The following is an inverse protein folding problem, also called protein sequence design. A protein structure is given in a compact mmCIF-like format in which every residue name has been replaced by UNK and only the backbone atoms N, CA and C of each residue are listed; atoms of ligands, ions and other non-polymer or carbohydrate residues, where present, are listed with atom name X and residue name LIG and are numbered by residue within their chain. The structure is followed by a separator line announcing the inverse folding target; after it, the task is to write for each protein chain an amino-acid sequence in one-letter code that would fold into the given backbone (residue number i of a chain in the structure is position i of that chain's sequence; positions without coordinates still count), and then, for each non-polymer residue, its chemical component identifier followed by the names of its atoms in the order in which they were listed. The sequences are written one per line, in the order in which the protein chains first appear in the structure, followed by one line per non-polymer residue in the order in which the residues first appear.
data_IF_574566917916
#
_entry.id   IF_574566917916
#
_cell.length_a   1.000
_cell.length_b   1.000
_cell.length_c   1.000
_cell.angle_alpha   90.00
_cell.angle_beta   90.00
_cell.angle_gamma   90.00
#
_symmetry.space_group_name_H-M   'P 1'
#
loop_
_entity.id
_entity.type
_entity.pdbx_description
1 polymer ?
#
# COMPACT_ATOMS: atom_id res chain seq x y z
N UNK A 1 -22.77 -28.73 2.85
CA UNK A 1 -22.68 -27.43 2.52
C UNK A 1 -23.26 -25.90 2.12
N UNK A 2 -23.96 -25.78 1.62
CA UNK A 2 -24.74 -24.36 2.13
C UNK A 2 -25.11 -23.95 3.56
N UNK A 3 -25.28 -24.75 4.18
CA UNK A 3 -25.30 -24.86 6.03
C UNK A 3 -24.26 -24.21 6.68
N UNK A 4 -23.21 -24.79 6.09
CA UNK A 4 -21.71 -24.69 7.14
C UNK A 4 -21.19 -23.15 6.35
N UNK A 5 -21.39 -23.02 4.82
CA UNK A 5 -21.21 -21.95 3.89
C UNK A 5 -21.82 -20.40 4.73
N UNK A 6 -23.21 -20.32 5.31
CA UNK A 6 -23.80 -19.64 5.73
C UNK A 6 -23.15 -18.83 7.42
N UNK A 7 -22.70 -20.47 8.00
CA UNK A 7 -22.58 -20.63 9.16
C UNK A 7 -21.21 -19.66 9.39
N UNK A 8 -20.15 -20.10 9.05
CA UNK A 8 -19.00 -19.05 8.72
C UNK A 8 -18.89 -17.61 8.06
N UNK A 9 -20.09 -17.67 7.46
CA UNK A 9 -20.44 -16.10 6.76
C UNK A 9 -20.60 -15.13 8.08
N UNK A 10 -21.99 -15.75 8.44
CA UNK A 10 -22.16 -15.16 9.89
C UNK A 10 -21.28 -14.53 11.01
N UNK A 11 -20.10 -15.89 10.93
CA UNK A 11 -18.98 -15.44 12.33
C UNK A 11 -18.30 -14.25 11.67
N UNK A 12 -17.99 -14.28 10.17
CA UNK A 12 -17.00 -13.32 10.17
C UNK A 12 -17.99 -11.60 9.61
N UNK A 13 -19.19 -11.69 9.24
CA UNK A 13 -19.49 -10.64 9.15
C UNK A 13 -19.68 -9.85 10.67
N UNK A 14 -19.74 -10.68 12.12
CA UNK A 14 -20.17 -10.29 13.02
C UNK A 14 -18.92 -9.78 13.38
N UNK A 15 -17.39 -10.20 13.42
CA UNK A 15 -16.29 -9.33 13.54
C UNK A 15 -16.20 -8.16 12.53
N UNK A 16 -16.75 -8.13 11.40
CA UNK A 16 -16.26 -6.87 10.31
C UNK A 16 -17.18 -5.22 10.97
N UNK A 17 -18.39 -6.22 11.67
CA UNK A 17 -19.66 -5.24 12.31
C UNK A 17 -18.52 -4.07 13.19
N UNK A 18 -17.96 -5.57 14.12
CA UNK A 18 -17.57 -4.42 15.84
C UNK A 18 -16.26 -3.85 14.86
N UNK A 19 -15.51 -4.12 13.52
CA UNK A 19 -14.29 -3.22 13.28
C UNK A 19 -14.78 -2.18 12.50
N UNK A 20 -16.07 -1.47 12.50
CA UNK A 20 -16.70 -0.41 11.85
C UNK A 20 -16.92 0.28 12.67
N UNK A 21 -16.89 0.45 14.52
CA UNK A 21 -16.97 1.03 15.15
C UNK A 21 -15.45 1.78 15.25
N UNK A 22 -15.24 3.41 14.94
CA UNK A 22 -14.43 3.99 15.07
C UNK A 22 -13.40 4.49 16.21
N UNK A 23 -13.97 3.71 17.54
CA UNK A 23 -13.80 4.19 19.14
C UNK A 23 -12.44 3.46 19.56
N UNK A 24 -12.93 2.06 18.26
CA UNK A 24 -11.60 1.17 18.39
C UNK A 24 -10.24 1.58 17.79
N UNK A 25 -9.29 0.95 18.69
CA UNK A 25 -8.02 1.57 18.56
C UNK A 25 -7.36 0.33 17.27
N UNK A 26 -6.56 0.91 16.07
CA UNK A 26 -6.28 -0.10 15.06
C UNK A 26 -5.71 -1.51 15.70
N UNK A 27 -5.14 -1.79 16.48
CA UNK A 27 -4.89 -2.82 17.19
C UNK A 27 -5.79 -4.01 17.47
N UNK A 28 -7.18 -3.32 17.98
CA UNK A 28 -8.42 -3.98 18.51
C UNK A 28 -8.67 -4.62 17.07
N UNK A 29 -8.71 -3.85 16.29
CA UNK A 29 -9.08 -3.80 14.34
C UNK A 29 -8.80 -4.92 14.14
N UNK A 30 -6.94 -4.78 13.94
CA UNK A 30 -6.07 -6.49 13.71
C UNK A 30 -7.00 -7.08 13.85
N UNK A 31 -6.85 -7.46 15.34
CA UNK A 31 -7.14 -8.66 15.89
C UNK A 31 -8.22 -9.34 15.44
N UNK A 32 -9.36 -8.43 15.84
CA UNK A 32 -11.10 -8.87 14.84
C UNK A 32 -10.46 -9.40 13.65
N UNK A 33 -10.07 -8.80 12.52
CA UNK A 33 -9.28 -9.41 11.41
C UNK A 33 -8.89 -10.58 11.08
N UNK A 34 -7.92 -10.35 11.90
CA UNK A 34 -7.17 -11.98 12.24
C UNK A 34 -8.20 -13.18 12.50
N UNK A 35 -9.18 -12.55 13.25
CA UNK A 35 -10.24 -14.19 14.02
C UNK A 35 -10.73 -14.28 12.39
N UNK A 36 -11.50 -12.56 11.88
CA UNK A 36 -11.89 -13.05 10.71
C UNK A 36 -11.23 -13.95 9.15
N UNK A 37 -9.95 -13.60 9.33
CA UNK A 37 -8.97 -14.52 8.38
C UNK A 37 -8.88 -15.75 8.81
N UNK A 38 -8.84 -16.29 10.16
CA UNK A 38 -8.24 -17.54 10.34
C UNK A 38 -9.45 -18.57 10.17
N UNK A 39 -11.09 -17.80 10.48
CA UNK A 39 -12.29 -18.73 9.56
C UNK A 39 -12.45 -18.98 8.16
N UNK A 40 -11.92 -18.10 7.86
CA UNK A 40 -11.97 -18.13 6.32
C UNK A 40 -10.86 -18.91 5.64
N UNK A 41 -9.88 -18.87 6.35
CA UNK A 41 -8.70 -19.96 6.06
C UNK A 41 -9.25 -21.74 6.33
N UNK A 42 -10.04 -21.42 7.87
CA UNK A 42 -10.43 -23.28 8.37
C UNK A 42 -11.69 -23.44 6.58
N UNK A 43 -12.05 -22.60 6.17
CA UNK A 43 -12.92 -22.80 5.46
C UNK A 43 -12.86 -22.89 3.89
N UNK A 44 -11.57 -22.80 3.47
CA UNK A 44 -10.76 -22.72 2.40
C UNK A 44 -11.05 -21.23 1.51
N UNK A 45 -12.29 -20.51 1.98
CA UNK A 45 -11.98 -19.64 1.33
C UNK A 45 -11.13 -18.28 1.12
N UNK A 46 -10.26 -18.83 0.20
CA UNK A 46 -9.33 -18.14 -0.08
C UNK A 46 -9.39 -16.51 -0.88
N UNK A 47 -10.73 -16.32 -1.35
CA UNK A 47 -11.06 -15.15 -1.91
C UNK A 47 -11.36 -14.00 -0.76
N UNK A 48 -11.97 -14.58 0.35
CA UNK A 48 -12.36 -13.48 1.09
C UNK A 48 -11.27 -13.45 2.13
N UNK A 49 -10.74 -14.07 2.40
CA UNK A 49 -9.23 -14.19 3.10
C UNK A 49 -8.30 -13.46 2.72
N UNK A 50 -8.15 -13.33 1.28
CA UNK A 50 -7.04 -12.42 0.66
C UNK A 50 -7.89 -10.85 1.00
N UNK A 51 -8.99 -10.38 0.91
CA UNK A 51 -10.03 -9.39 1.17
C UNK A 51 -9.37 -8.96 2.83
N UNK A 52 -9.57 -9.37 3.15
CA UNK A 52 -9.42 -9.30 5.32
C UNK A 52 -8.15 -9.23 5.51
N UNK A 53 -7.24 -9.92 4.65
CA UNK A 53 -5.97 -9.83 4.72
C UNK A 53 -5.18 -8.12 4.32
N UNK A 54 -5.69 -7.71 3.04
CA UNK A 54 -6.18 -6.45 2.33
C UNK A 54 -6.44 -5.53 3.48
N UNK A 55 -7.23 -5.90 4.48
CA UNK A 55 -8.11 -4.72 4.94
C UNK A 55 -6.93 -4.58 6.38
N UNK A 56 -6.39 -5.97 6.55
CA UNK A 56 -5.85 -5.95 8.00
C UNK A 56 -4.03 -5.39 7.97
N UNK A 57 -3.98 -5.16 6.31
CA UNK A 57 -2.57 -4.52 6.17
C UNK A 57 -2.75 -3.28 6.71
N UNK A 58 -4.19 -2.41 6.01
CA UNK A 58 -4.47 -0.70 6.24
C UNK A 58 -4.17 -0.61 8.00
N UNK A 59 -4.99 -1.50 8.95
CA UNK A 59 -4.91 -1.35 10.27
C UNK A 59 -3.29 -1.76 10.74
N UNK A 60 -2.35 -2.37 10.21
CA UNK A 60 -1.20 -2.75 10.96
C UNK A 60 -0.44 -1.21 10.04
N UNK A 61 -0.81 -0.93 8.67
CA UNK A 61 -0.03 0.43 8.39
C UNK A 61 -0.23 1.71 9.70
N UNK A 62 -1.21 1.71 10.14
CA UNK A 62 -1.64 2.92 11.04
C UNK A 62 -0.91 2.52 12.69
N UNK A 63 -0.29 1.40 12.32
CA UNK A 63 0.30 1.06 14.08
C UNK A 63 1.97 0.83 13.75
N UNK A 64 2.40 1.19 12.20
CA UNK A 64 3.92 1.02 11.81
C UNK A 64 4.30 -0.37 12.17
N UNK A 65 2.87 -1.57 11.77
CA UNK A 65 4.06 -2.74 11.97
C UNK A 65 4.18 -3.64 10.58
N UNK A 66 5.50 -2.60 10.14
CA UNK A 66 5.87 -3.02 8.67
C UNK A 66 6.39 -4.34 8.54
N UNK A 67 6.73 -5.42 9.43
CA UNK A 67 7.57 -6.67 9.26
C UNK A 67 5.99 -7.58 9.62
N UNK A 68 4.83 -7.13 9.67
CA UNK A 68 3.80 -7.91 9.98
C UNK A 68 2.93 -8.07 8.42
N UNK A 69 2.97 -6.84 8.26
CA UNK A 69 2.43 -6.02 6.98
C UNK A 69 3.25 -7.10 5.98
N UNK A 70 4.45 -7.01 5.83
CA UNK A 70 5.20 -7.69 4.45
C UNK A 70 4.86 -8.54 4.96
N UNK A 71 5.12 -9.56 5.99
CA UNK A 71 4.45 -11.38 6.27
C UNK A 71 3.08 -11.39 5.78
N UNK A 72 1.81 -11.05 5.80
CA UNK A 72 0.78 -10.60 5.59
C UNK A 72 0.59 -10.59 3.87
N UNK A 73 0.74 -9.67 3.29
CA UNK A 73 0.85 -9.84 2.52
C UNK A 73 2.08 -10.92 1.18
N UNK A 74 2.79 -11.00 1.95
CA UNK A 74 3.23 -12.47 1.61
C UNK A 74 2.97 -13.36 1.11
N UNK A 75 1.64 -13.79 2.30
CA UNK A 75 0.76 -15.05 2.19
C UNK A 75 -0.19 -14.39 1.27
N UNK A 76 -0.41 -13.07 0.57
CA UNK A 76 -1.46 -12.85 -0.07
C UNK A 76 -0.64 -13.06 -1.27
N UNK A 77 0.58 -13.01 -1.95
CA UNK A 77 1.36 -13.47 -3.31
C UNK A 77 0.89 -15.03 -3.33
N UNK A 78 1.46 -15.58 -2.38
CA UNK A 78 1.33 -16.85 -2.23
C UNK A 78 0.04 -17.44 -2.93
N UNK A 79 -0.85 -17.10 -2.22
CA UNK A 79 -2.39 -17.30 -2.58
C UNK A 79 -2.81 -17.00 -4.26
N UNK A 80 -2.11 -15.79 -4.45
CA UNK A 80 -2.73 -15.14 -5.33
C UNK A 80 -1.93 -15.67 -7.04
N UNK A 81 -0.37 -16.66 -6.00
CA UNK A 81 0.19 -17.75 -7.49
C UNK A 81 -0.60 -18.69 -7.99
N UNK A 82 -1.24 -19.55 -6.70
CA UNK A 82 -1.76 -20.42 -6.69
C UNK A 82 -3.36 -20.53 -7.14
N UNK A 83 -4.03 -19.05 -7.03
CA UNK A 83 -5.51 -19.22 -7.11
C UNK A 83 -5.70 -17.43 -8.15
N UNK A 84 -5.04 -17.55 -9.19
CA UNK A 84 -5.12 -16.37 -10.50
C UNK A 84 -6.86 -16.44 -11.06
N UNK A 85 -7.28 -17.43 -11.11
CA UNK A 85 -9.07 -17.54 -11.21
C UNK A 85 -9.80 -16.67 -10.31
N UNK A 86 -9.51 -16.37 -8.97
CA UNK A 86 -10.09 -15.65 -7.63
C UNK A 86 -9.44 -14.53 -7.82
N UNK A 87 -8.43 -14.49 -7.33
CA UNK A 87 -7.46 -13.25 -7.07
C UNK A 87 -7.29 -12.44 -8.47
N UNK A 88 -7.47 -11.23 -8.17
CA UNK A 88 -7.16 -10.49 -9.37
C UNK A 88 -5.90 -9.41 -8.70
N UNK A 89 -4.69 -9.54 -9.53
CA UNK A 89 -3.50 -9.34 -9.14
C UNK A 89 -3.64 -7.45 -9.03
N UNK A 90 -5.02 -6.65 -10.20
CA UNK A 90 -5.11 -5.49 -9.91
C UNK A 90 -5.28 -5.19 -8.62
N UNK A 91 -6.07 -5.82 -7.87
CA UNK A 91 -6.58 -5.35 -6.77
C UNK A 91 -5.68 -5.24 -5.40
N UNK A 92 -4.14 -6.00 -5.60
CA UNK A 92 -3.57 -6.22 -4.88
C UNK A 92 -2.44 -5.18 -4.76
N UNK A 93 -2.20 -4.46 -5.86
CA UNK A 93 -0.83 -3.40 -6.82
C UNK A 93 -1.06 -2.23 -5.65
N UNK A 94 -2.25 -1.74 -4.98
CA UNK A 94 -2.52 -0.69 -4.17
C UNK A 94 -1.36 -0.48 -2.90
N UNK A 95 -1.72 -2.31 -2.31
CA UNK A 95 -1.15 -2.39 -1.17
C UNK A 95 0.30 -2.85 -1.30
N UNK A 96 0.54 -3.13 -2.79
CA UNK A 96 2.23 -3.79 -2.62
C UNK A 96 2.74 -2.56 -2.82
N UNK A 97 2.43 -1.34 -3.05
CA UNK A 97 3.29 -0.31 -3.33
C UNK A 97 3.49 0.25 -1.55
N UNK A 98 2.41 0.02 -0.88
CA UNK A 98 2.74 0.41 0.31
C UNK A 98 3.82 -1.09 1.41
N UNK A 99 3.62 -2.21 0.78
CA UNK A 99 4.50 -2.86 1.06
C UNK A 99 6.21 -3.04 0.84
N UNK A 100 6.09 -1.99 -0.52
CA UNK A 100 7.35 -1.64 -0.91
C UNK A 100 7.99 -0.71 0.13
N UNK A 101 7.12 0.16 0.33
CA UNK A 101 7.05 1.19 1.35
C UNK A 101 8.21 0.97 2.77
N UNK A 102 7.20 -0.45 3.06
CA UNK A 102 7.95 -0.72 4.52
C UNK A 102 9.32 -1.61 4.30
N UNK A 103 9.80 -2.03 3.34
CA UNK A 103 10.96 -2.74 3.28
C UNK A 103 12.06 -1.47 3.66
N UNK A 104 12.17 -0.41 3.29
CA UNK A 104 13.22 0.59 3.14
C UNK A 104 13.43 1.39 5.03
N UNK A 105 11.92 0.66 5.93
CA UNK A 105 11.93 1.03 7.04
C UNK A 105 12.48 -0.13 7.96
N UNK A 106 12.82 -0.91 7.55
CA UNK A 106 13.59 -2.60 7.94
C UNK A 106 14.95 -2.69 7.74
N UNK A 107 16.02 -2.26 8.57
CA UNK A 107 17.05 -2.54 8.16
C UNK A 107 17.67 -3.69 8.01
N UNK A 108 16.77 -4.60 8.45
CA UNK A 108 17.11 -6.07 7.75
C UNK A 108 17.31 -6.62 6.28
N UNK A 109 16.81 -5.63 5.34
CA UNK A 109 16.17 -6.03 4.36
C UNK A 109 17.07 -5.19 3.69
N UNK A 110 18.38 -6.47 2.57
CA UNK A 110 19.01 -5.45 2.30
C UNK A 110 18.63 -4.62 1.06
N UNK A 111 19.53 -3.52 0.82
CA UNK A 111 18.61 -2.88 -0.59
C UNK A 111 18.70 -2.98 -1.80
N UNK A 112 19.80 -4.19 -1.87
CA UNK A 112 19.55 -4.98 -3.38
C UNK A 112 17.73 -5.88 -3.22
N UNK A 113 17.34 -6.24 -2.26
CA UNK A 113 16.06 -6.90 -2.56
C UNK A 113 14.92 -5.77 -1.76
N UNK A 114 15.49 -4.98 -1.71
CA UNK A 114 14.30 -3.69 -1.72
C UNK A 114 13.86 -3.31 -2.88
N UNK A 115 15.22 -2.98 -3.73
CA UNK A 115 15.39 -2.58 -4.99
C UNK A 115 14.68 -3.92 -6.04
N UNK A 116 14.75 -5.28 -6.16
CA UNK A 116 14.09 -6.15 -6.93
C UNK A 116 12.88 -6.39 -6.34
N UNK A 117 12.42 -5.93 -4.99
CA UNK A 117 10.76 -5.82 -4.95
C UNK A 117 10.48 -4.66 -5.73
N UNK A 118 11.21 -3.80 -5.89
CA UNK A 118 10.70 -2.72 -6.87
C UNK A 118 10.35 -2.68 -8.45
N UNK A 119 11.80 -3.49 -8.95
CA UNK A 119 11.32 -4.26 -10.33
C UNK A 119 9.89 -5.38 -10.08
N UNK A 120 10.06 -5.99 -9.11
CA UNK A 120 8.57 -6.50 -9.33
C UNK A 120 7.32 -5.92 -9.32
N UNK A 121 7.02 -4.97 -8.35
CA UNK A 121 6.04 -4.21 -8.35
C UNK A 121 5.95 -3.52 -9.94
N UNK A 122 7.04 -3.00 -10.51
CA UNK A 122 6.76 -1.70 -11.77
C UNK A 122 6.74 -3.15 -12.79
N UNK A 123 6.96 -4.39 -12.76
CA UNK A 123 6.28 -5.19 -13.78
C UNK A 123 5.41 -5.52 -13.29
N UNK A 124 5.21 -5.85 -12.20
CA UNK A 124 3.16 -6.10 -12.03
C UNK A 124 2.00 -4.97 -12.67
N UNK A 125 2.42 -3.55 -12.06
CA UNK A 125 1.94 -2.13 -12.82
C UNK A 125 1.92 -2.43 -14.13
N UNK A 126 2.84 -2.55 -14.86
CA UNK A 126 3.24 -2.13 -15.90
C UNK A 126 2.16 -2.85 -17.17
N UNK A 127 2.07 -4.68 -16.50
CA UNK A 127 1.41 -5.76 -17.20
C UNK A 127 -0.30 -5.41 -16.78
N UNK A 128 -0.47 -4.53 -15.78
CA UNK A 128 -2.21 -4.38 -15.59
C UNK A 128 -2.22 -2.77 -16.61
N UNK A 129 -1.41 -2.52 -17.13
CA UNK A 129 -1.89 -1.35 -18.19
C UNK A 129 -1.78 0.01 -17.28
N UNK A 130 -0.93 0.06 -15.84
CA UNK A 130 -0.40 0.95 -15.54
C UNK A 130 0.55 2.22 -15.94
N UNK A 131 0.38 3.16 -14.87
CA UNK A 131 1.85 3.63 -15.53
C UNK A 131 3.00 3.88 -14.34
N UNK A 132 4.36 4.27 -14.87
CA UNK A 132 5.28 3.78 -14.14
C UNK A 132 5.25 5.40 -12.75
N UNK A 133 3.99 5.88 -12.81
CA UNK A 133 3.97 7.29 -11.87
C UNK A 133 4.25 6.73 -10.30
N UNK A 134 3.55 6.00 -10.06
CA UNK A 134 3.81 5.69 -8.33
C UNK A 134 5.05 4.95 -8.28
N UNK A 135 5.74 4.12 -9.44
CA UNK A 135 7.15 3.93 -9.14
C UNK A 135 8.18 4.83 -9.16
N UNK A 136 8.01 5.61 -9.68
CA UNK A 136 8.72 6.81 -9.86
C UNK A 136 8.72 7.90 -8.35
N UNK A 137 7.68 7.92 -7.81
CA UNK A 137 6.94 8.61 -6.88
C UNK A 137 7.95 8.00 -5.81
N UNK A 138 7.08 6.86 -5.26
CA UNK A 138 8.78 6.32 -4.33
C UNK A 138 9.79 6.14 -4.12
N UNK A 139 10.62 6.25 -5.64
CA UNK A 139 11.95 6.57 -5.81
C UNK A 139 12.27 7.94 -5.33
N UNK A 140 11.48 8.67 -5.95
CA UNK A 140 11.60 10.46 -5.59
C UNK A 140 11.90 10.81 -3.90
N UNK A 141 10.44 9.98 -2.86
CA UNK A 141 10.37 9.52 -1.63
C UNK A 141 11.70 9.11 -1.24
N UNK A 142 12.14 8.15 -1.62
CA UNK A 142 13.29 7.47 -0.84
C UNK A 142 14.79 8.38 -1.14
N UNK A 143 14.82 8.74 -2.18
CA UNK A 143 15.84 10.03 -2.26
C UNK A 143 15.84 10.96 -2.02
N UNK A 144 15.32 11.82 -1.10
CA UNK A 144 14.87 12.92 -0.82
C UNK A 144 15.09 12.37 0.99
N UNK A 145 14.46 11.68 1.58
CA UNK A 145 15.08 10.79 2.72
C UNK A 145 16.61 10.52 3.00
N UNK A 146 16.86 9.78 1.65
CA UNK A 146 18.55 9.63 1.59
C UNK A 146 19.47 10.99 1.55
N UNK A 147 19.05 12.29 1.66
CA UNK A 147 19.84 13.40 0.61
C UNK A 147 20.08 13.30 -0.42
N UNK A 148 19.71 12.63 -1.54
CA UNK A 148 20.18 12.65 -2.82
C UNK A 148 19.26 13.59 -3.60
N UNK A 149 19.53 14.69 -3.86
CA UNK A 149 18.26 15.80 -4.15
C UNK A 149 18.34 15.66 -5.66
N UNK A 150 19.53 15.26 -6.55
CA UNK A 150 19.61 15.46 -7.96
C UNK A 150 18.68 14.29 -8.27
N UNK A 151 19.19 13.02 -7.71
CA UNK A 151 18.01 12.12 -8.08
C UNK A 151 17.05 12.09 -7.66
N UNK A 152 16.39 12.44 -6.54
CA UNK A 152 15.46 13.11 -6.00
C UNK A 152 14.25 13.77 -7.19
N UNK A 153 14.89 14.95 -7.65
CA UNK A 153 14.65 15.86 -9.13
C UNK A 153 14.11 14.53 -10.22
N UNK A 154 15.61 13.64 -10.66
CA UNK A 154 15.12 13.32 -11.66
C UNK A 154 13.60 12.16 -11.75
N UNK A 155 13.92 11.60 -10.15
CA UNK A 155 12.74 11.09 -10.27
C UNK A 155 10.95 11.72 -9.88
N UNK A 156 11.07 12.86 -9.56
CA UNK A 156 10.42 13.82 -9.72
C UNK A 156 10.15 14.24 -11.13
N UNK A 157 10.75 14.49 -11.96
CA UNK A 157 10.49 15.13 -13.07
C UNK A 157 10.18 13.64 -14.16
N UNK A 158 10.31 12.77 -13.96
CA UNK A 158 10.05 11.45 -14.74
C UNK A 158 8.50 11.03 -14.01
N UNK A 159 8.31 11.09 -12.74
CA UNK A 159 6.83 11.20 -12.23
C UNK A 159 5.87 11.99 -13.13
N UNK A 160 6.14 12.91 -13.25
CA UNK A 160 5.36 14.26 -13.66
C UNK A 160 5.27 14.28 -15.48
N UNK A 161 5.97 13.21 -15.91
CA UNK A 161 5.90 12.79 -17.17
C UNK A 161 5.21 11.86 -17.35
N UNK A 162 4.58 11.42 -15.79
CA UNK A 162 3.69 9.78 -16.47
C UNK A 162 2.35 9.67 -16.49
N UNK A 163 0.75 9.59 -16.71
CA UNK A 163 -0.25 9.76 -16.85
C UNK A 163 -0.76 9.42 -15.19
N UNK A 164 -1.28 10.08 -14.80
CA UNK A 164 -2.50 9.89 -13.50
C UNK A 164 -2.83 8.75 -13.54
N UNK A 165 -3.02 7.74 -12.93
CA UNK A 165 -4.18 6.55 -12.99
C UNK A 165 -4.14 6.10 -11.58
N UNK A 166 -5.37 4.90 -11.39
CA UNK A 166 -5.89 4.55 -10.36
C UNK A 166 -4.43 3.80 -8.93
N UNK A 167 -3.33 3.99 -9.61
CA UNK A 167 -2.09 3.81 -8.87
C UNK A 167 -1.36 4.82 -8.05
N UNK A 168 -2.05 6.13 -8.78
CA UNK A 168 -1.38 7.06 -8.51
C UNK A 168 -1.92 8.03 -7.38
N UNK A 169 -1.29 8.86 -6.45
CA UNK A 169 -2.06 9.32 -5.30
C UNK A 169 -1.56 10.85 -5.32
N UNK A 170 -1.97 12.09 -6.39
CA UNK A 170 -1.76 13.29 -5.85
C UNK A 170 -1.59 14.02 -5.26
N UNK A 171 -2.63 13.82 -3.62
CA UNK A 171 -1.89 14.70 -2.69
C UNK A 171 -0.72 14.20 -1.96
N UNK A 172 -0.36 12.81 -2.00
CA UNK A 172 1.11 12.24 -1.63
C UNK A 172 2.23 12.80 -2.54
N UNK A 173 1.74 12.61 -3.55
CA UNK A 173 3.22 12.87 -4.39
C UNK A 173 3.49 14.90 -4.53
N UNK A 174 2.16 15.64 -4.29
CA UNK A 174 2.72 17.11 -3.76
C UNK A 174 3.15 17.10 -2.35
N UNK A 175 2.70 16.24 -1.68
CA UNK A 175 3.41 16.25 -0.34
C UNK A 175 4.58 16.24 -0.05
N UNK A 176 5.30 15.32 -0.70
CA UNK A 176 6.26 14.57 -0.79
C UNK A 176 7.40 15.63 -1.70
N UNK A 177 6.49 15.89 -2.96
CA UNK A 177 8.03 17.07 -3.48
C UNK A 177 7.47 18.35 -2.84
N UNK A 178 6.93 18.66 -2.28
CA UNK A 178 7.20 19.82 -0.47
C UNK A 178 8.39 19.72 0.18
N UNK A 179 8.31 18.47 0.73
CA UNK A 179 9.13 18.34 1.44
C UNK A 179 10.65 18.38 0.71
N UNK A 180 10.94 17.92 -0.62
CA UNK A 180 11.99 18.28 -1.54
C UNK A 180 12.34 20.02 -1.97
N UNK A 181 11.65 20.80 -2.26
CA UNK A 181 11.43 21.79 -2.21
C UNK A 181 12.05 22.75 -1.03
N UNK A 182 11.50 22.31 0.09
CA UNK A 182 12.00 22.78 1.26
C UNK A 182 13.42 22.34 1.89
N UNK A 183 13.69 21.10 1.42
CA UNK A 183 15.38 20.45 1.91
C UNK A 183 16.38 21.39 0.81
N UNK A 184 15.91 22.15 -0.19
CA UNK A 184 16.75 22.23 -1.02
C UNK A 184 17.03 23.68 -0.96
N UNK A 185 15.84 24.13 -0.52
CA UNK A 185 15.55 26.03 0.20
C UNK A 185 14.77 26.52 -0.92
N UNK A 186 13.85 25.70 -2.05
CA UNK A 186 13.45 26.48 -2.63
C UNK A 186 11.65 27.02 -2.20
N UNK A 187 11.46 27.83 -1.62
CA UNK A 187 10.49 28.19 -0.40
C UNK A 187 9.34 28.79 -1.14
N UNK A 188 9.72 29.67 -2.44
CA UNK A 188 8.85 30.47 -3.20
C UNK A 188 8.08 29.16 -4.13
N UNK A 189 8.68 28.21 -4.07
CA UNK A 189 8.39 26.96 -5.19
C UNK A 189 7.62 25.82 -4.32
N UNK A 190 8.00 25.69 -3.07
CA UNK A 190 6.85 25.07 -2.06
C UNK A 190 6.02 25.59 -1.84
N UNK A 191 5.91 26.84 -1.30
CA UNK A 191 4.70 27.85 -1.33
C UNK A 191 3.55 27.66 -2.48
N UNK A 192 4.13 27.78 -3.62
CA UNK A 192 3.06 27.83 -5.21
C UNK A 192 2.11 26.95 -5.19
N UNK A 193 3.18 25.43 -4.90
CA UNK A 193 2.89 24.32 -5.21
C UNK A 193 1.73 23.38 -3.71
N UNK A 194 1.69 24.47 -2.79
CA UNK A 194 0.98 24.12 -1.28
C UNK A 194 -0.33 24.42 -2.04
N UNK A 195 -0.61 25.36 -2.54
CA UNK A 195 -2.03 26.01 -2.93
C UNK A 195 -2.81 24.84 -3.03
N UNK A 196 -2.57 23.69 -3.87
CA UNK A 196 -3.98 22.91 -4.03
C UNK A 196 -4.11 21.85 -3.02
N UNK A 197 -3.13 21.50 -2.25
CA UNK A 197 -3.53 21.09 -0.94
C UNK A 197 -4.27 22.13 0.21
N UNK A 198 -3.69 22.68 0.47
CA UNK A 198 -4.45 23.95 1.19
C UNK A 198 -6.05 23.89 0.72
N UNK A 199 -6.13 24.27 -0.54
CA UNK A 199 -7.30 24.44 -1.27
C UNK A 199 -7.88 22.87 -0.73
N UNK A 200 -7.79 22.14 -0.88
CA UNK A 200 -8.79 20.86 -1.00
C UNK A 200 -8.89 20.36 -2.73
N UNK A 201 -8.29 20.89 -3.30
CA UNK A 201 -8.19 20.70 -4.61
C UNK A 201 -7.82 19.27 -5.23
N UNK A 202 -6.91 18.96 -4.20
CA UNK A 202 -6.26 17.04 -4.77
C UNK A 202 -6.98 16.39 -3.47
N UNK A 203 -6.82 15.16 -3.73
CA UNK A 203 -7.60 14.14 -2.58
C UNK A 203 -6.50 12.97 -3.12
#
# INVERSE_FOLDING_TARGET
ELRKRMKYTLEIQKLLLQTQNDSLHPREKANLLKEAIRIADENEDVEWATELRLDLIYELNLLSADAEEITVFSKILDDYENHKDVIKEEDLLWKYKWIWACTFDLPEIPMEQVKAIGEDYKTRILRNGYSLRSYYHRWSVECIWMRQYDKAKEYIDKMLNEKIDDQSCEACELNFMLDYYLETGQFDEAYSRAQPLINKQVT
#
